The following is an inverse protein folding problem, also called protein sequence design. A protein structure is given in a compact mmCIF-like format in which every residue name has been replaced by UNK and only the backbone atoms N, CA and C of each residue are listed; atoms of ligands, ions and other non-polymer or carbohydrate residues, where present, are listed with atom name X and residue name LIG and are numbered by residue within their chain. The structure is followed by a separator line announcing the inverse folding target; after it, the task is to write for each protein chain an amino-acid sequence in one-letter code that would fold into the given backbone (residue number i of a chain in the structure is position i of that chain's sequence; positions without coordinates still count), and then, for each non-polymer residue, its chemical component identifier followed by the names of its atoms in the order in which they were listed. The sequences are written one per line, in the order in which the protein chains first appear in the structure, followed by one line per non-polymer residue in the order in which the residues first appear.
data_IF_289879868572
#
_entry.id   IF_289879868572
#
_cell.length_a   1.000
_cell.length_b   1.000
_cell.length_c   1.000
_cell.angle_alpha   90.00
_cell.angle_beta   90.00
_cell.angle_gamma   90.00
#
_symmetry.space_group_name_H-M   'P 1'
#
loop_
_entity.id
_entity.type
_entity.pdbx_description
1 polymer ?
#
# COMPACT_ATOMS: atom_id res chain seq x y z
N UNK A 1 -17.14 15.28 -0.66
CA UNK A 1 -16.26 15.26 0.35
C UNK A 1 -15.99 13.42 0.25
N UNK A 2 -16.92 12.71 0.65
CA UNK A 2 -16.53 11.27 0.56
C UNK A 2 -15.40 10.94 -0.53
N UNK A 3 -15.64 10.86 -1.64
CA UNK A 3 -14.63 10.88 -2.51
C UNK A 3 -13.28 11.56 -2.02
N UNK A 4 -13.04 12.43 -1.42
CA UNK A 4 -11.77 13.32 -1.42
C UNK A 4 -11.10 12.71 -0.42
N UNK A 5 -11.68 12.68 0.60
CA UNK A 5 -11.79 11.40 1.91
C UNK A 5 -10.88 10.06 1.32
N UNK A 6 -11.63 9.25 0.47
CA UNK A 6 -11.08 8.03 0.01
C UNK A 6 -9.49 8.17 -0.96
N UNK A 7 -9.61 9.57 -1.52
CA UNK A 7 -8.23 9.72 -2.06
C UNK A 7 -7.38 9.98 -1.35
N UNK A 8 -7.26 10.58 -0.13
CA UNK A 8 -6.86 10.73 1.12
C UNK A 8 -6.26 9.67 1.67
N UNK A 9 -6.86 8.60 2.37
CA UNK A 9 -6.42 7.39 2.93
C UNK A 9 -5.96 7.03 1.60
N UNK A 10 -5.88 6.52 0.31
CA UNK A 10 -5.32 5.51 -0.60
C UNK A 10 -3.99 6.69 -1.02
N UNK A 11 -3.70 7.93 -1.01
CA UNK A 11 -2.51 8.03 -1.15
C UNK A 11 -1.82 8.50 0.89
N UNK A 12 -2.24 7.77 1.48
CA UNK A 12 -1.36 7.48 3.03
C UNK A 12 -1.10 6.27 2.93
N UNK A 13 -2.15 5.27 2.40
CA UNK A 13 -1.42 3.98 2.13
C UNK A 13 -0.28 3.70 1.36
N UNK A 14 -0.50 4.50 0.44
CA UNK A 14 0.76 4.68 -0.90
C UNK A 14 2.23 5.03 -0.42
N UNK A 15 2.17 5.91 0.09
CA UNK A 15 3.32 6.77 0.66
C UNK A 15 3.59 5.56 1.95
N UNK A 16 2.98 5.28 2.60
CA UNK A 16 3.36 4.69 3.39
C UNK A 16 3.52 3.23 3.64
N UNK A 17 3.36 2.61 2.05
CA UNK A 17 3.88 1.34 1.58
C UNK A 17 5.48 1.21 1.03
N UNK A 18 5.46 2.71 0.27
CA UNK A 18 6.49 2.83 -0.51
C UNK A 18 7.95 3.30 0.62
N UNK A 19 7.60 3.48 1.70
CA UNK A 19 8.48 3.75 2.93
C UNK A 19 9.15 2.49 3.22
N UNK A 20 8.11 1.67 3.70
CA UNK A 20 8.12 0.24 4.08
C UNK A 20 9.60 -0.68 2.68
N UNK A 21 8.59 0.03 1.77
CA UNK A 21 9.79 -0.81 0.42
C UNK A 21 11.08 -0.59 0.27
N UNK A 22 11.18 0.87 0.87
CA UNK A 22 12.61 1.69 0.59
C UNK A 22 13.70 1.40 2.06
N UNK A 23 12.74 0.89 2.99
CA UNK A 23 13.17 0.34 4.28
C UNK A 23 13.35 -0.82 4.07
N UNK A 24 13.05 -1.70 3.39
CA UNK A 24 13.01 -3.13 2.97
C UNK A 24 14.21 -3.27 2.51
N UNK A 25 14.32 -2.52 1.55
CA UNK A 25 16.07 -2.34 0.33
C UNK A 25 16.83 -2.09 1.60
N UNK A 26 16.94 -1.02 1.99
CA UNK A 26 17.89 -0.74 3.54
C UNK A 26 18.07 -1.91 4.36
N UNK A 27 17.26 -2.88 4.46
CA UNK A 27 17.52 -4.13 5.28
C UNK A 27 18.56 -4.75 4.46
N UNK A 28 18.15 -4.94 3.38
CA UNK A 28 18.94 -5.76 2.56
C UNK A 28 20.35 -5.67 2.24
N UNK A 29 20.48 -4.09 1.90
CA UNK A 29 21.80 -3.04 2.04
C UNK A 29 22.38 -3.52 3.10
N UNK A 30 22.19 -3.13 4.55
CA UNK A 30 22.61 -3.24 5.52
C UNK A 30 23.32 -4.73 5.68
N UNK A 31 22.13 -5.76 5.47
CA UNK A 31 23.56 -7.26 5.54
C UNK A 31 23.93 -7.68 4.63
N UNK A 32 24.72 -6.68 3.43
CA UNK A 32 25.44 -6.68 2.66
C UNK A 32 26.72 -6.04 2.48
N UNK A 33 27.63 -6.84 3.06
CA UNK A 33 29.12 -6.41 3.74
C UNK A 33 29.92 -5.43 2.56
N UNK A 34 29.45 -5.31 0.96
CA UNK A 34 30.12 -4.54 0.53
C UNK A 34 29.61 -3.04 0.54
N UNK A 35 28.29 -2.94 1.05
CA UNK A 35 27.72 -1.82 0.66
C UNK A 35 27.91 -0.87 1.14
N UNK A 36 28.09 -0.81 2.63
CA UNK A 36 28.76 0.22 3.61
C UNK A 36 29.97 0.38 3.66
N UNK A 37 31.09 -0.87 2.79
CA UNK A 37 32.31 -0.74 3.32
C UNK A 37 33.15 -1.32 4.38
N UNK A 38 32.50 -2.17 5.09
CA UNK A 38 32.29 -2.81 6.12
C UNK A 38 31.94 -4.18 6.50
N UNK A 39 31.02 -4.88 7.96
CA UNK A 39 31.09 -5.88 8.12
C UNK A 39 29.38 -6.03 7.88
N UNK A 40 28.64 -7.04 8.12
CA UNK A 40 27.39 -7.02 7.48
C UNK A 40 26.79 -6.38 8.97
N UNK A 41 26.01 -5.28 8.78
CA UNK A 41 25.15 -4.72 10.18
C UNK A 41 23.67 -5.05 10.00
N UNK A 42 23.57 -6.49 11.34
CA UNK A 42 22.52 -7.28 11.59
C UNK A 42 21.06 -6.12 12.46
N UNK A 43 22.43 -5.39 13.35
CA UNK A 43 21.68 -3.95 13.58
C UNK A 43 21.08 -3.30 13.19
N UNK A 44 22.06 -2.66 12.13
CA UNK A 44 20.68 -1.84 10.87
C UNK A 44 19.47 -2.37 10.99
N UNK A 45 19.89 -3.68 10.27
CA UNK A 45 18.79 -4.72 9.04
C UNK A 45 17.85 -4.80 10.25
N UNK A 46 17.87 -4.86 11.47
CA UNK A 46 16.59 -5.08 12.53
C UNK A 46 15.95 -4.06 12.50
N UNK A 47 16.58 -3.31 12.81
CA UNK A 47 15.91 -1.42 12.70
C UNK A 47 15.65 -1.33 11.58
N UNK A 48 15.77 -1.10 10.51
CA UNK A 48 15.09 -1.34 9.29
C UNK A 48 14.00 -2.57 9.26
N UNK A 49 14.14 -3.13 9.01
CA UNK A 49 12.96 -4.07 9.27
C UNK A 49 11.81 -4.25 10.20
N UNK A 50 12.39 -3.52 11.51
CA UNK A 50 11.17 -3.37 12.33
C UNK A 50 10.12 -2.07 11.71
N UNK A 51 11.09 -1.14 11.31
CA UNK A 51 10.33 -0.06 10.62
C UNK A 51 9.50 -0.61 9.49
N UNK A 52 10.10 -1.06 8.40
CA UNK A 52 9.28 -2.06 7.13
C UNK A 52 8.01 -2.54 8.23
N UNK A 53 7.61 -3.05 8.58
CA UNK A 53 6.63 -4.16 9.23
C UNK A 53 5.71 -3.19 9.94
N UNK A 54 6.25 -1.76 10.92
CA UNK A 54 5.27 -0.62 11.10
C UNK A 54 4.87 -0.33 10.04
N UNK A 55 5.70 0.28 9.12
CA UNK A 55 4.93 1.05 7.50
C UNK A 55 3.53 0.19 7.10
N UNK A 56 4.11 -1.17 6.61
CA UNK A 56 3.58 -2.05 5.99
C UNK A 56 2.10 -2.60 6.92
N UNK A 57 2.14 -2.28 7.99
CA UNK A 57 1.07 -2.29 8.90
C UNK A 57 0.18 -1.62 8.49
N UNK A 58 1.02 -0.21 8.63
CA UNK A 58 -0.19 0.89 8.56
C UNK A 58 -0.66 1.09 6.99
N UNK A 59 0.45 0.74 5.73
CA UNK A 59 -0.33 0.81 4.74
C UNK A 59 -1.76 -0.12 4.30
N UNK A 60 -0.97 -1.81 4.79
CA UNK A 60 -2.25 -2.95 4.44
C UNK A 60 -3.76 -2.06 5.56
N UNK A 61 -3.55 -1.76 6.64
CA UNK A 61 -4.65 -1.33 7.27
C UNK A 61 -5.23 0.08 6.78
N UNK A 62 -4.93 0.91 6.04
CA UNK A 62 -4.79 1.64 5.01
C UNK A 62 -5.78 1.44 4.20
N UNK A 63 -5.43 0.45 3.45
CA UNK A 63 -6.00 -0.29 1.96
C UNK A 63 -7.18 -0.88 2.53
N UNK A 64 -7.46 -1.48 3.88
CA UNK A 64 -8.93 -2.32 3.75
C UNK A 64 -9.91 -1.46 4.22
N UNK A 65 -9.48 0.04 4.91
CA UNK A 65 -10.24 0.78 5.30
C UNK A 65 -10.67 1.45 3.95
N UNK A 66 -9.95 2.05 3.21
CA UNK A 66 -10.49 2.65 1.84
C UNK A 66 -10.93 1.75 0.98
N UNK A 67 -10.81 0.24 1.28
CA UNK A 67 -12.05 -1.05 0.83
C UNK A 67 -13.51 -1.00 0.74
N UNK A 68 -13.47 -0.73 2.08
CA UNK A 68 -14.55 -0.73 3.17
C UNK A 68 -14.99 0.54 3.22
N UNK A 69 -14.82 1.65 2.99
CA UNK A 69 -15.02 2.87 3.09
C UNK A 69 -15.33 3.31 1.07
N UNK A 70 -15.05 2.89 0.07
CA UNK A 70 -15.58 2.71 -1.29
C UNK A 70 -16.44 1.73 -1.29
N UNK A 71 -16.43 0.35 -0.80
CA UNK A 71 -18.18 0.05 -0.55
C UNK A 71 -19.21 0.34 -0.19
N UNK A 72 -19.01 1.29 0.78
CA UNK A 72 -19.96 1.96 1.61
C UNK A 72 -20.76 2.95 0.54
N UNK A 73 -19.80 3.41 -0.22
CA UNK A 73 -20.17 4.62 -1.07
C UNK A 73 -20.67 3.88 -2.04
N UNK A 74 -20.49 2.84 -2.76
CA UNK A 74 -21.19 2.76 -3.66
C UNK A 74 -22.07 2.10 -3.36
N UNK A 75 -22.16 1.60 -2.12
CA UNK A 75 -23.82 0.79 -1.72
C UNK A 75 -24.76 2.48 -1.35
N UNK A 76 -24.08 3.63 -1.01
CA UNK A 76 -25.09 4.30 -0.50
C UNK A 76 -25.46 5.00 -2.21
N UNK A 77 -24.81 4.92 -3.09
CA UNK A 77 -25.44 5.57 -4.74
C UNK A 77 -25.85 4.66 -4.60
N UNK A 78 -26.08 3.35 -4.40
CA UNK A 78 -27.35 2.59 -5.69
C UNK A 78 -28.77 2.65 -4.90
N UNK A 79 -28.58 2.60 -3.22
CA UNK A 79 -29.70 3.11 -2.67
C UNK A 79 -30.59 4.60 -2.84
N UNK A 80 -29.52 5.13 -3.28
CA UNK A 80 -30.14 7.07 -3.83
C UNK A 80 -30.51 6.05 -5.79
N UNK A 81 -30.73 5.04 -6.55
CA UNK A 81 -31.19 4.77 -7.20
C UNK A 81 -29.91 5.87 -8.36
N UNK A 82 -28.33 5.88 -8.17
CA UNK A 82 -27.64 6.48 -8.97
C UNK A 82 -26.67 5.34 -9.24
N UNK A 83 -26.53 5.00 -10.71
CA UNK A 83 -25.70 4.25 -11.17
C UNK A 83 -24.18 4.28 -10.92
N UNK A 84 -23.66 3.60 -10.24
CA UNK A 84 -21.97 3.57 -10.05
C UNK A 84 -21.55 3.49 -11.19
N UNK A 85 -20.11 4.02 -11.45
CA UNK A 85 -19.47 4.20 -12.40
C UNK A 85 -18.73 2.57 -12.33
N UNK A 86 -18.59 1.67 -13.87
CA UNK A 86 -17.71 0.79 -13.81
C UNK A 86 -16.29 1.47 -13.19
N UNK A 87 -15.48 2.55 -13.79
CA UNK A 87 -14.54 2.45 -13.04
C UNK A 87 -14.27 2.72 -11.02
N UNK A 88 -15.03 3.56 -10.78
CA UNK A 88 -15.61 2.74 -9.40
C UNK A 88 -15.42 1.58 -8.48
N UNK A 89 -16.47 0.99 -9.24
CA UNK A 89 -16.08 -0.77 -8.97
C UNK A 89 -14.71 -1.12 -8.82
N UNK A 90 -14.28 -0.89 -10.50
CA UNK A 90 -13.32 -1.48 -10.77
C UNK A 90 -12.18 -0.69 -9.23
N UNK A 91 -11.89 0.82 -9.71
CA UNK A 91 -10.75 1.07 -8.28
C UNK A 91 -11.27 0.20 -6.83
N UNK A 92 -12.41 0.21 -6.47
CA UNK A 92 -12.48 -0.38 -4.87
C UNK A 92 -12.47 -2.01 -5.10
N UNK A 93 -12.26 -2.65 -6.03
CA UNK A 93 -11.24 -4.60 -6.41
C UNK A 93 -10.18 -3.76 -6.55
N UNK A 94 -9.40 -3.27 -7.20
CA UNK A 94 -8.21 -2.88 -7.33
C UNK A 94 -7.58 -2.55 -5.65
N UNK A 95 -7.90 -1.89 -4.90
CA UNK A 95 -8.35 -0.91 -2.95
C UNK A 95 -8.38 -3.24 -2.52
N UNK A 96 -8.97 -3.89 -3.02
CA UNK A 96 -9.30 -5.28 -2.08
C UNK A 96 -7.64 -6.16 -2.54
N UNK A 97 -7.70 -5.83 -3.62
CA UNK A 97 -6.12 -6.89 -4.32
C UNK A 97 -4.34 -6.37 -3.97
N UNK A 98 -4.47 -4.60 -3.60
CA UNK A 98 -3.63 -4.29 -2.88
C UNK A 98 -3.41 -4.96 -2.02
N UNK A 99 -4.65 -4.82 -0.40
CA UNK A 99 -4.69 -5.08 0.85
C UNK A 99 -4.26 -6.54 0.53
N UNK A 100 -4.52 -7.70 0.03
CA UNK A 100 -3.81 -8.92 -0.10
C UNK A 100 -2.02 -9.01 -0.82
N UNK A 101 -1.52 -7.99 -1.44
CA UNK A 101 -0.44 -7.78 -1.90
C UNK A 101 0.34 -7.70 -0.52
N UNK A 102 -0.23 -6.67 0.31
CA UNK A 102 0.46 -5.73 1.67
C UNK A 102 0.12 -6.46 2.30
N UNK A 103 -1.17 -7.54 3.01
CA UNK A 103 -0.91 -8.61 3.67
C UNK A 103 -0.19 -9.37 3.77
N UNK A 104 0.52 -10.20 2.29
CA UNK A 104 1.08 -11.15 1.94
C UNK A 104 2.43 -10.29 2.33
N UNK A 105 3.06 -9.17 1.56
CA UNK A 105 4.68 -8.76 2.26
C UNK A 105 4.72 -8.34 3.67
N UNK A 106 3.58 -7.86 4.31
CA UNK A 106 3.76 -7.84 5.98
C UNK A 106 4.23 -8.98 6.57
N UNK A 107 3.63 -10.45 6.12
CA UNK A 107 3.37 -11.51 6.50
C UNK A 107 5.04 -11.83 6.09
N UNK A 108 5.40 -11.58 5.34
CA UNK A 108 6.54 -11.99 4.81
C UNK A 108 8.28 -11.22 5.62
N UNK A 109 7.53 -9.42 5.81
CA UNK A 109 8.47 -8.90 6.51
C UNK A 109 8.50 -8.86 8.37
N UNK A 110 7.34 -9.63 8.89
CA UNK A 110 7.21 -10.31 9.50
C UNK A 110 8.22 -11.61 10.02
N UNK A 111 7.95 -12.18 9.22
CA UNK A 111 8.70 -13.64 8.97
C UNK A 111 10.34 -13.45 8.80
N UNK A 112 10.81 -12.33 8.24
CA UNK A 112 12.14 -11.77 7.74
C UNK A 112 12.67 -11.04 9.60
N UNK A 113 11.48 -10.79 10.07
CA UNK A 113 12.09 -10.21 11.58
C UNK A 113 12.36 -11.26 12.40
N UNK A 114 11.51 -11.97 12.20
CA UNK A 114 11.73 -13.14 13.15
C UNK A 114 13.05 -14.44 12.77
N UNK A 115 13.71 -14.20 11.41
CA UNK A 115 14.95 -15.04 11.22
C UNK A 115 15.62 -13.88 11.82
N UNK A 116 15.79 -12.37 12.04
CA UNK A 116 16.60 -12.07 12.75
C UNK A 116 16.82 -12.32 14.28
N UNK A 117 16.02 -12.77 15.13
CA UNK A 117 15.85 -13.29 16.52
C UNK A 117 17.06 -14.11 16.26
N UNK A 118 17.61 -14.10 17.85
CA UNK A 118 18.73 -15.34 18.29
C UNK A 118 18.01 -17.11 18.38
N UNK A 119 16.55 -17.14 18.58
CA UNK A 119 15.74 -18.07 18.84
C UNK A 119 15.31 -19.09 17.31
N UNK A 120 15.63 -17.99 15.94
CA UNK A 120 15.12 -18.36 14.28
C UNK A 120 16.41 -17.68 13.52
N UNK A 121 17.45 -17.58 14.09
CA UNK A 121 18.56 -17.11 13.19
C UNK A 121 18.87 -17.37 12.24
N UNK A 122 18.43 -16.92 10.53
CA UNK A 122 18.46 -17.50 9.79
C UNK A 122 18.92 -16.42 8.91
N UNK A 123 19.96 -15.69 8.07
CA UNK A 123 20.52 -14.53 7.38
C UNK A 123 19.80 -14.64 5.84
N UNK A 124 20.05 -15.99 5.38
CA UNK A 124 19.43 -16.54 4.19
C UNK A 124 17.83 -16.34 4.56
N UNK A 125 17.53 -17.09 5.17
CA UNK A 125 15.98 -16.83 5.59
C UNK A 125 15.16 -15.49 5.43
N UNK A 126 16.20 -14.55 5.92
CA UNK A 126 15.52 -12.91 6.43
C UNK A 126 15.96 -12.32 4.75
N UNK A 127 17.01 -12.56 4.35
CA UNK A 127 17.43 -12.17 2.78
C UNK A 127 16.05 -12.40 2.18
N UNK A 128 15.71 -13.87 1.62
CA UNK A 128 14.21 -14.18 0.68
C UNK A 128 13.32 -13.94 1.15
N UNK A 129 13.29 -13.85 2.31
CA UNK A 129 11.57 -13.00 3.07
C UNK A 129 11.45 -11.61 2.92
N UNK A 130 12.38 -10.54 2.88
CA UNK A 130 12.51 -9.23 2.32
C UNK A 130 12.53 -9.22 1.20
N UNK A 131 13.35 -9.98 0.39
CA UNK A 131 12.92 -9.77 -0.87
C UNK A 131 11.73 -9.87 -1.66
N UNK A 132 10.94 -10.99 -1.08
CA UNK A 132 9.46 -11.19 -1.30
C UNK A 132 8.68 -10.44 -0.95
N UNK A 133 9.05 -9.90 0.48
CA UNK A 133 8.01 -8.69 0.51
C UNK A 133 8.11 -7.92 -0.01
N UNK A 134 9.35 -7.02 -0.50
CA UNK A 134 9.36 -5.95 -1.42
C UNK A 134 8.79 -5.78 -2.90
N UNK A 135 9.03 -7.22 -3.10
CA UNK A 135 7.99 -7.55 -4.33
C UNK A 135 6.92 -7.41 -3.99
N UNK A 136 6.50 -7.98 -3.23
CA UNK A 136 4.37 -8.11 -2.79
C UNK A 136 3.98 -6.30 -2.36
N UNK A 137 4.92 -5.46 -1.58
CA UNK A 137 4.73 -4.56 -1.11
C UNK A 137 4.65 -3.51 -2.27
N UNK A 138 5.68 -3.41 -3.47
CA UNK A 138 6.26 -2.75 -4.33
C UNK A 138 4.49 -3.14 -5.10
N UNK A 139 4.24 -4.42 -5.09
CA UNK A 139 3.07 -4.17 -6.25
C UNK A 139 1.59 -4.05 -5.89
N UNK A 140 1.96 -4.24 -4.48
CA UNK A 140 0.46 -3.17 -3.26
C UNK A 140 0.07 -1.94 -3.82
N UNK A 141 1.99 -1.04 -3.73
CA UNK A 141 1.60 0.15 -3.82
C UNK A 141 1.32 1.06 -5.08
N UNK A 142 2.08 -0.01 -6.14
CA UNK A 142 1.62 0.67 -7.64
C UNK A 142 0.09 0.21 -7.53
N UNK A 143 -0.29 -0.59 -7.53
CA UNK A 143 -1.95 -0.65 -7.39
C UNK A 143 -2.56 0.51 -6.68
N UNK A 144 -2.09 0.84 -5.73
CA UNK A 144 -2.72 2.15 -4.91
C UNK A 144 -2.91 3.45 -5.07
N UNK A 145 -1.26 3.39 -6.56
CA UNK A 145 -1.11 4.59 -6.95
C UNK A 145 -1.92 4.55 -8.39
N UNK A 146 -2.15 3.51 -9.27
CA UNK A 146 -3.18 3.29 -10.06
C UNK A 146 -4.73 3.79 -9.58
N UNK A 147 -5.00 3.08 -8.55
CA UNK A 147 -6.62 3.69 -7.71
C UNK A 147 -6.29 5.13 -7.57
N UNK A 148 -5.39 5.72 -6.91
CA UNK A 148 -5.76 7.53 -7.11
C UNK A 148 -5.94 7.97 -8.20
N UNK A 149 -5.06 7.07 -9.26
CA UNK A 149 -4.73 8.25 -10.80
C UNK A 149 -6.83 7.93 -11.14
N UNK A 150 -7.38 6.82 -11.09
CA UNK A 150 -8.60 6.47 -11.66
C UNK A 150 -9.78 7.69 -10.53
N UNK A 151 -9.63 7.42 -9.59
CA UNK A 151 -10.54 8.38 -8.41
C UNK A 151 -10.21 9.68 -8.49
N UNK A 152 -9.03 10.49 -8.71
CA UNK A 152 -8.80 11.60 -9.66
C UNK A 152 -9.48 11.86 -10.66
N UNK A 153 -9.32 11.22 -11.70
CA UNK A 153 -9.82 11.43 -13.03
C UNK A 153 -11.50 11.12 -12.84
N UNK A 154 -12.09 10.26 -12.64
CA UNK A 154 -13.96 10.26 -11.90
C UNK A 154 -13.98 11.28 -11.18
N UNK A 155 -13.31 12.26 -10.02
CA UNK A 155 -13.73 13.43 -9.53
C UNK A 155 -13.51 14.70 -11.05
N UNK A 156 -12.89 14.48 -11.05
CA UNK A 156 -12.29 15.81 -12.50
C UNK A 156 -13.52 15.54 -13.41
N UNK A 157 -13.74 14.07 -13.86
CA UNK A 157 -15.09 14.32 -14.72
C UNK A 157 -16.60 14.41 -14.12
N UNK A 158 -16.57 14.00 -12.93
CA UNK A 158 -17.59 14.66 -12.45
C UNK A 158 -17.69 16.10 -12.18
N UNK A 159 -16.69 16.57 -11.39
CA UNK A 159 -16.89 18.37 -11.65
C UNK A 159 -17.06 19.21 -13.01
N UNK A 160 -16.50 18.64 -13.81
CA UNK A 160 -17.01 19.28 -15.24
C UNK A 160 -18.40 19.25 -15.74
N UNK A 161 -18.66 17.86 -15.17
CA UNK A 161 -20.22 18.36 -15.95
C UNK A 161 -21.29 18.80 -14.90
N UNK A 162 -20.88 19.25 -13.90
CA UNK A 162 -21.43 19.84 -13.03
C UNK A 162 -21.59 21.40 -13.47
N UNK A 163 -20.22 21.59 -13.69
CA UNK A 163 -20.19 23.31 -14.22
C UNK A 163 -20.37 23.34 -15.71
N UNK A 164 -20.64 22.27 -16.31
CA UNK A 164 -21.50 22.33 -18.08
C UNK A 164 -22.77 22.53 -17.61
N UNK A 165 -23.61 21.66 -16.95
CA UNK A 165 -25.00 22.30 -16.38
C UNK A 165 -25.17 23.37 -15.69
N UNK A 166 -23.82 23.96 -14.78
CA UNK A 166 -24.18 25.09 -14.26
C UNK A 166 -24.54 26.33 -15.66
N UNK A 167 -23.75 26.39 -16.51
CA UNK A 167 -23.47 27.30 -17.37
C UNK A 167 -24.49 27.34 -18.59
N UNK A 168 -25.72 26.26 -18.88
CA UNK A 168 -26.61 25.86 -19.62
C UNK A 168 -27.91 26.19 -19.04
N UNK A 169 -28.05 26.87 -17.43
CA UNK A 169 -28.89 27.40 -16.95
C UNK A 169 -28.66 28.85 -16.82
#
# INVERSE_FOLDING_TARGET
METRILITIELISAICGIIGVVLGILSLLSLNPSTWGGEADEEASFIFTSLTVGFDSLSTAAAIIAFKYGGIILKRKSEKGLKASAKEKFANRLDLYSFFFGLAGLLLSILSLLFLFESMKSDQGSVIATILSIICDSISALILIWVVKIMLRISYEEHLQKKSLKAKK
#
